data_IF_990514926111
#
_entry.id   IF_990514926111
#
_cell.length_a   1.000
_cell.length_b   1.000
_cell.length_c   1.000
_cell.angle_alpha   90.00
_cell.angle_beta   90.00
_cell.angle_gamma   90.00
#
_symmetry.space_group_name_H-M   'P 1'
#
loop_
_entity.id
_entity.type
_entity.pdbx_description
1 polymer ?
#
# COMPACT_ATOMS: atom_id res chain seq x y z
N UNK A 1 31.06 1.16 -2.32
CA UNK A 1 30.11 0.67 -1.88
C UNK A 1 30.83 0.78 -0.06
N UNK A 2 30.18 1.52 0.27
CA UNK A 2 30.71 1.83 1.60
C UNK A 2 30.56 0.55 2.74
N UNK A 3 31.79 0.43 3.40
CA UNK A 3 32.04 -0.59 4.53
C UNK A 3 31.54 -0.31 5.47
N UNK A 4 30.29 -0.75 5.83
CA UNK A 4 29.27 -0.73 7.33
C UNK A 4 29.76 -1.70 8.51
N UNK A 5 30.19 -1.65 9.54
CA UNK A 5 29.99 -2.79 10.38
C UNK A 5 28.98 -2.92 11.35
N UNK A 6 28.68 -4.00 11.32
CA UNK A 6 26.98 -4.29 11.46
C UNK A 6 27.14 -4.31 13.30
N UNK A 7 28.34 -4.75 13.87
CA UNK A 7 28.31 -4.35 15.24
C UNK A 7 28.33 -3.01 15.52
N UNK A 8 28.37 -2.21 14.59
CA UNK A 8 27.86 -1.05 15.40
C UNK A 8 26.70 -0.63 15.44
N UNK A 9 25.33 -1.53 15.23
CA UNK A 9 24.30 -1.41 14.83
C UNK A 9 23.63 0.16 15.08
N UNK A 10 24.09 0.94 13.68
CA UNK A 10 23.79 2.04 13.30
C UNK A 10 22.70 1.58 12.46
N UNK A 11 21.49 2.92 12.93
CA UNK A 11 19.87 3.12 12.51
C UNK A 11 20.10 3.09 10.75
N UNK A 12 18.72 2.21 10.62
CA UNK A 12 18.52 2.30 8.73
C UNK A 12 18.36 3.99 8.11
N UNK A 13 17.77 4.82 9.12
CA UNK A 13 18.36 6.33 8.46
C UNK A 13 19.14 6.49 8.37
N UNK A 14 20.64 6.51 9.59
CA UNK A 14 22.01 6.37 9.28
C UNK A 14 22.86 6.23 7.87
N UNK A 15 22.24 5.02 8.07
CA UNK A 15 22.58 3.90 6.30
C UNK A 15 21.99 4.83 5.22
N UNK A 16 20.83 4.65 5.00
CA UNK A 16 20.44 5.88 4.00
C UNK A 16 20.42 7.25 3.89
N UNK A 17 21.01 7.84 5.11
CA UNK A 17 21.90 8.94 4.39
C UNK A 17 23.13 9.30 3.96
N UNK A 18 24.24 8.40 4.45
CA UNK A 18 25.26 8.20 4.10
C UNK A 18 25.78 7.87 2.72
N UNK A 19 24.27 6.67 2.26
CA UNK A 19 24.34 6.03 0.96
C UNK A 19 23.97 6.86 0.15
N UNK A 20 23.10 7.95 0.39
CA UNK A 20 22.89 9.54 0.13
C UNK A 20 21.55 8.58 -0.85
N UNK A 21 20.70 7.32 -0.78
CA UNK A 21 20.04 6.59 -1.08
C UNK A 21 18.58 6.93 -0.24
N UNK A 22 17.31 6.92 -1.22
CA UNK A 22 15.84 7.28 -0.77
C UNK A 22 15.07 6.04 -0.56
N UNK A 23 14.43 5.85 0.17
CA UNK A 23 13.31 4.66 0.67
C UNK A 23 12.84 4.38 -0.47
N UNK A 24 13.35 4.37 -1.79
CA UNK A 24 12.82 3.98 -2.92
C UNK A 24 12.20 2.65 -3.16
N UNK A 25 12.67 1.50 -2.59
CA UNK A 25 11.80 0.39 -2.55
C UNK A 25 9.96 0.40 -2.02
N UNK A 26 10.64 1.21 -1.23
CA UNK A 26 9.41 1.71 -0.50
C UNK A 26 8.11 2.17 -1.29
N UNK A 27 8.54 2.93 -1.85
CA UNK A 27 7.69 3.71 -2.79
C UNK A 27 7.32 3.28 -4.15
N UNK A 28 8.47 2.09 -4.58
CA UNK A 28 7.76 1.35 -5.65
C UNK A 28 6.48 -0.05 -5.15
N UNK A 29 6.52 -0.08 -4.23
CA UNK A 29 6.09 -1.10 -3.40
C UNK A 29 4.32 -0.57 -3.10
N UNK A 30 4.16 1.25 -2.84
CA UNK A 30 3.06 1.47 -2.42
C UNK A 30 2.41 1.83 -4.17
N UNK A 31 3.31 2.31 -4.96
CA UNK A 31 3.25 2.16 -6.14
C UNK A 31 2.39 1.02 -7.26
N UNK A 32 3.28 0.26 -7.08
CA UNK A 32 2.52 -1.45 -7.73
C UNK A 32 1.44 -1.60 -6.74
N UNK A 33 1.27 -1.27 -5.73
CA UNK A 33 -0.39 -1.58 -4.72
C UNK A 33 -1.46 -0.88 -5.43
N UNK A 34 -1.04 0.53 -5.23
CA UNK A 34 -1.79 1.32 -6.12
C UNK A 34 -2.05 1.19 -7.20
N UNK A 35 -1.14 1.03 -8.04
CA UNK A 35 -1.69 0.72 -9.49
C UNK A 35 -2.85 -0.66 -9.79
N UNK A 36 -1.96 -1.78 -9.23
CA UNK A 36 -2.99 -2.73 -8.99
C UNK A 36 -4.25 -2.72 -8.59
N UNK A 37 -4.36 -1.97 -7.27
CA UNK A 37 -6.08 -1.78 -7.07
C UNK A 37 -6.95 -0.87 -7.77
N UNK A 38 -6.16 -0.02 -8.73
CA UNK A 38 -7.11 1.01 -8.96
C UNK A 38 -7.66 -0.05 -10.68
N UNK A 39 -7.01 -0.91 -10.90
CA UNK A 39 -7.49 -2.08 -11.44
C UNK A 39 -9.22 -2.87 -11.12
N UNK A 40 -8.37 -3.90 -9.93
CA UNK A 40 -9.19 -4.68 -9.15
C UNK A 40 -10.28 -3.71 -9.01
N UNK A 41 -10.61 -2.63 -8.50
CA UNK A 41 -11.90 -1.72 -7.91
C UNK A 41 -12.58 -1.20 -9.41
N UNK A 42 -12.20 -1.65 -10.51
CA UNK A 42 -12.85 -0.93 -11.42
C UNK A 42 -13.36 -1.87 -12.22
N UNK A 43 -13.02 -2.89 -12.64
CA UNK A 43 -13.07 -4.11 -12.85
C UNK A 43 -14.12 -5.10 -12.07
N UNK A 44 -15.37 -4.74 -11.85
CA UNK A 44 -16.31 -5.16 -11.16
C UNK A 44 -16.59 -6.97 -11.48
N UNK A 45 -16.47 -6.89 -12.56
CA UNK A 45 -16.01 -8.24 -13.13
C UNK A 45 -15.17 -9.57 -13.28
N UNK A 46 -13.95 -8.80 -12.70
CA UNK A 46 -12.80 -9.65 -12.32
C UNK A 46 -13.11 -10.28 -10.82
N UNK A 47 -12.51 -11.72 -11.18
CA UNK A 47 -12.57 -12.37 -9.83
C UNK A 47 -11.78 -11.33 -8.65
N UNK A 48 -10.49 -10.99 -9.13
CA UNK A 48 -10.40 -10.18 -7.99
C UNK A 48 -11.14 -9.20 -7.53
N UNK A 49 -11.52 -8.41 -7.67
CA UNK A 49 -12.62 -7.70 -7.27
C UNK A 49 -13.47 -8.22 -5.93
N UNK A 50 -14.04 -9.84 -6.56
CA UNK A 50 -14.98 -10.38 -5.66
C UNK A 50 -14.07 -10.51 -4.59
N UNK A 51 -13.17 -11.19 -4.70
CA UNK A 51 -11.82 -11.75 -3.68
C UNK A 51 -11.75 -10.14 -2.78
N UNK A 52 -11.54 -9.16 -2.88
CA UNK A 52 -11.37 -7.38 -1.97
C UNK A 52 -12.56 -7.64 -1.67
N UNK A 53 -13.72 -7.31 -2.10
CA UNK A 53 -15.08 -6.91 -1.75
C UNK A 53 -15.65 -8.36 -0.76
N UNK A 54 -15.31 -9.36 -1.20
CA UNK A 54 -15.66 -10.66 -0.84
C UNK A 54 -16.02 -10.97 0.59
N UNK A 55 -16.99 -10.77 1.37
CA UNK A 55 -17.19 -11.71 2.46
C UNK A 55 -16.84 -13.42 2.68
N UNK A 56 -15.49 -12.95 2.70
CA UNK A 56 -14.76 -14.61 3.26
C UNK A 56 -15.91 -15.49 4.18
N UNK A 57 -16.50 -16.47 4.26
CA UNK A 57 -16.84 -17.94 4.47
C UNK A 57 -16.09 -17.81 5.92
N UNK A 58 -16.92 -17.51 7.06
CA UNK A 58 -16.33 -18.19 8.59
C UNK A 58 -16.13 -17.09 8.97
N UNK A 59 -15.86 -16.81 10.66
CA UNK A 59 -16.16 -15.87 11.67
C UNK A 59 -14.60 -15.63 12.01
N UNK A 60 -14.72 -14.18 11.58
CA UNK A 60 -13.35 -13.75 12.32
C UNK A 60 -13.15 -13.91 13.40
N UNK A 61 -11.69 -14.35 13.48
CA UNK A 61 -11.15 -14.91 15.00
C UNK A 61 -10.90 -13.51 16.17
N UNK A 62 -11.58 -13.97 17.10
CA UNK A 62 -11.26 -12.67 18.21
C UNK A 62 -9.93 -12.15 18.48
N UNK A 63 -9.97 -11.16 18.61
CA UNK A 63 -8.44 -10.41 19.01
C UNK A 63 -8.10 -9.34 17.93
N UNK A 64 -6.97 -8.95 18.14
CA UNK A 64 -6.25 -7.84 16.54
C UNK A 64 -6.09 -7.83 15.43
N UNK A 65 -6.94 -7.43 14.44
CA UNK A 65 -7.02 -8.10 13.34
C UNK A 65 -5.75 -7.88 12.73
N UNK A 66 -5.71 -8.75 12.13
CA UNK A 66 -4.13 -8.74 10.68
C UNK A 66 -4.48 -7.40 10.20
N UNK A 67 -3.28 -6.50 9.72
CA UNK A 67 -3.10 -5.73 8.76
C UNK A 67 -3.75 -5.52 7.59
N UNK A 68 -4.86 -5.95 7.34
CA UNK A 68 -5.40 -6.04 5.98
C UNK A 68 -5.11 -5.14 4.80
N UNK A 69 -5.07 -6.13 3.37
CA UNK A 69 -4.48 -5.19 2.53
C UNK A 69 -5.03 -3.81 2.06
N UNK A 70 -6.62 -3.58 2.71
CA UNK A 70 -7.06 -2.67 2.30
C UNK A 70 -6.86 -1.64 2.94
N UNK A 71 -6.64 -2.04 4.33
CA UNK A 71 -6.41 -0.73 5.67
C UNK A 71 -4.59 -0.60 5.73
N UNK A 72 -3.35 -1.67 4.80
CA UNK A 72 -2.19 -0.87 4.40
C UNK A 72 -2.32 -0.29 3.48
N UNK A 73 -3.35 -0.15 2.34
CA UNK A 73 -3.91 0.50 1.10
C UNK A 73 -4.41 1.88 1.69
N UNK A 74 -5.01 2.23 2.61
CA UNK A 74 -5.63 3.26 3.26
C UNK A 74 -4.79 4.19 3.96
N UNK A 75 -3.54 3.86 4.73
CA UNK A 75 -2.67 3.97 5.70
C UNK A 75 -2.13 4.46 4.58
N UNK A 76 -1.23 4.19 3.66
CA UNK A 76 -0.17 4.46 1.93
C UNK A 76 -0.82 5.67 1.72
N UNK A 77 -2.47 5.73 0.93
CA UNK A 77 -2.50 6.91 0.92
C UNK A 77 -3.36 8.24 1.95
N UNK A 78 -3.42 7.67 3.60
CA UNK A 78 -4.52 8.85 4.04
C UNK A 78 -5.49 8.47 3.86
N UNK A 79 -6.61 7.31 3.73
CA UNK A 79 -7.80 7.29 3.13
C UNK A 79 -8.87 6.71 4.55
N UNK A 80 -9.66 7.74 4.87
CA UNK A 80 -10.22 6.50 6.54
C UNK A 80 -11.24 5.99 6.02
N UNK A 81 -11.82 5.71 4.91
CA UNK A 81 -12.96 4.63 4.36
C UNK A 81 -12.51 4.25 3.36
N UNK A 82 -13.11 2.82 2.66
CA UNK A 82 -12.75 1.80 1.80
C UNK A 82 -13.97 2.63 1.35
N UNK A 83 -15.30 2.38 1.04
CA UNK A 83 -16.09 3.42 0.04
C UNK A 83 -15.37 4.86 -0.67
N UNK A 84 -14.73 5.65 0.28
CA UNK A 84 -13.83 6.99 -0.38
C UNK A 84 -12.99 6.72 -1.53
N UNK A 85 -12.38 5.39 -1.04
CA UNK A 85 -11.34 4.93 -1.88
C UNK A 85 -11.49 4.28 -3.22
N UNK A 86 -13.03 3.62 -3.25
CA UNK A 86 -13.54 2.85 -4.20
C UNK A 86 -13.87 4.13 -5.34
N UNK A 87 -14.50 5.36 -4.53
CA UNK A 87 -15.15 6.48 -5.59
C UNK A 87 -13.85 7.12 -6.45
N UNK A 88 -12.73 6.86 -5.30
CA UNK A 88 -11.61 7.54 -6.07
C UNK A 88 -10.95 6.80 -7.55
N UNK A 89 -11.30 5.69 -7.16
CA UNK A 89 -10.44 4.66 -8.13
C UNK A 89 -11.47 4.86 -9.40
N UNK A 90 -12.86 5.31 -9.43
CA UNK A 90 -13.86 5.58 -11.13
C UNK A 90 -12.86 6.25 -11.87
N UNK A 91 -12.56 7.53 -11.02
CA UNK A 91 -11.98 8.50 -11.74
C UNK A 91 -10.53 8.25 -12.06
N UNK A 92 -10.09 7.92 -13.06
CA UNK A 92 -8.81 7.37 -13.55
C UNK A 92 -7.89 8.68 -13.36
N UNK A 93 -8.38 9.90 -13.48
CA UNK A 93 -7.32 11.05 -13.57
C UNK A 93 -6.87 11.22 -11.92
N UNK A 94 -7.82 11.76 -11.20
CA UNK A 94 -7.86 11.53 -9.85
C UNK A 94 -6.85 10.31 -9.25
N UNK A 95 -7.19 9.22 -9.61
CA UNK A 95 -6.09 7.97 -9.07
C UNK A 95 -4.94 8.01 -9.40
N UNK A 96 -4.80 8.77 -10.60
CA UNK A 96 -3.01 8.71 -11.18
C UNK A 96 -2.96 10.13 -9.85
N UNK A 97 -3.18 11.18 -10.27
CA UNK A 97 -3.25 12.09 -9.38
C UNK A 97 -2.28 11.65 -8.12
N UNK A 98 -3.56 11.00 -7.53
CA UNK A 98 -3.03 10.60 -5.63
C UNK A 98 -1.48 9.80 -5.61
N UNK A 99 -1.38 9.07 -6.85
CA UNK A 99 0.08 8.59 -6.67
C UNK A 99 0.87 9.24 -6.45
N UNK A 100 1.00 11.00 -6.89
CA UNK A 100 2.21 11.83 -6.95
C UNK A 100 1.91 12.55 -5.46
N UNK A 101 1.21 11.84 -4.80
CA UNK A 101 1.32 12.02 -3.00
C UNK A 101 2.02 11.21 -2.53
N UNK A 102 2.05 9.99 -2.94
CA UNK A 102 2.96 8.59 -2.00
C UNK A 102 4.45 8.67 -2.69
#
# INVERSE_FOLDING_TARGET
MEKMNWTERVTNEHVLTQVGETRSLIKAIKRRRWDMMGRVLRHDEELHHTIIEGAIEGRKPSGRPRNSYISQLKNDVGFDTYAGLKRLAEDRDKWRAKLKTL
#
